data_IF_784610942776
#
_entry.id   IF_784610942776
#
_cell.length_a   1.000
_cell.length_b   1.000
_cell.length_c   1.000
_cell.angle_alpha   90.00
_cell.angle_beta   90.00
_cell.angle_gamma   90.00
#
_symmetry.space_group_name_H-M   'P 1'
#
loop_
_entity.id
_entity.type
_entity.pdbx_description
1 polymer ?
#
# COMPACT_ATOMS: atom_id res chain seq x y z
N UNK A 1 -21.97 1.31 19.45
CA UNK A 1 -21.16 0.46 19.01
C UNK A 1 -20.87 0.59 17.47
N UNK A 2 -21.81 0.51 16.23
CA UNK A 2 -21.49 0.42 15.23
C UNK A 2 -20.40 1.72 15.32
N UNK A 3 -20.93 2.28 15.52
CA UNK A 3 -20.17 3.99 15.63
C UNK A 3 -18.97 3.82 15.65
N UNK A 4 -18.44 3.24 16.79
CA UNK A 4 -16.64 3.16 17.41
C UNK A 4 -16.20 2.39 16.15
N UNK A 5 -16.65 1.14 15.65
CA UNK A 5 -16.62 0.27 14.41
C UNK A 5 -16.00 1.12 13.26
N UNK A 6 -17.15 2.34 12.86
CA UNK A 6 -16.98 2.63 11.84
C UNK A 6 -16.49 3.59 11.61
N UNK A 7 -15.91 4.42 12.95
CA UNK A 7 -14.24 4.92 13.29
C UNK A 7 -13.60 4.39 13.05
N UNK A 8 -13.11 3.19 14.15
CA UNK A 8 -11.72 2.85 13.52
C UNK A 8 -11.47 2.27 11.97
N UNK A 9 -12.77 1.59 11.33
CA UNK A 9 -12.84 1.36 9.94
C UNK A 9 -12.29 3.04 8.81
N UNK A 10 -12.63 3.94 9.46
CA UNK A 10 -12.44 5.19 9.29
C UNK A 10 -11.03 5.67 9.19
N UNK A 11 -10.46 5.43 10.16
CA UNK A 11 -9.16 6.03 11.04
C UNK A 11 -7.83 4.80 10.10
N UNK A 12 -8.92 3.46 10.18
CA UNK A 12 -7.93 2.79 9.49
C UNK A 12 -7.77 3.13 7.89
N UNK A 13 -8.31 3.39 7.06
CA UNK A 13 -8.22 3.81 6.08
C UNK A 13 -7.58 5.29 5.76
N UNK A 14 -7.65 6.02 6.17
CA UNK A 14 -7.02 6.98 6.67
C UNK A 14 -5.38 7.02 6.26
N UNK A 15 -5.05 6.47 7.59
CA UNK A 15 -3.78 6.23 7.71
C UNK A 15 -3.24 5.38 6.62
N UNK A 16 -3.78 3.78 5.59
CA UNK A 16 -3.89 3.81 4.31
C UNK A 16 -3.42 5.08 3.18
N UNK A 17 -4.29 5.66 3.44
CA UNK A 17 -4.57 6.62 2.36
C UNK A 17 -3.07 7.61 2.26
N UNK A 18 -2.77 8.28 3.56
CA UNK A 18 -1.38 9.09 4.28
C UNK A 18 -0.63 8.22 3.86
N UNK A 19 -0.37 6.90 3.80
CA UNK A 19 1.43 6.06 3.51
C UNK A 19 1.02 5.72 2.52
N UNK A 20 0.14 5.95 1.22
CA UNK A 20 -0.19 5.82 -0.12
C UNK A 20 0.41 6.78 -0.75
N UNK A 21 0.26 7.89 -0.01
CA UNK A 21 0.75 9.72 -0.64
C UNK A 21 2.00 9.57 0.02
N UNK A 22 2.65 9.22 0.67
CA UNK A 22 4.20 9.29 1.18
C UNK A 22 4.56 8.39 0.11
N UNK A 23 4.31 7.26 0.15
CA UNK A 23 5.08 6.35 -0.79
C UNK A 23 5.14 7.01 -2.37
N UNK A 24 3.94 7.88 -2.81
CA UNK A 24 3.87 8.50 -4.02
C UNK A 24 4.96 10.16 -4.19
N UNK A 25 5.08 10.39 -3.00
CA UNK A 25 6.01 11.37 -2.92
C UNK A 25 7.49 10.91 -2.94
N UNK A 26 7.81 9.88 -2.65
CA UNK A 26 9.11 9.75 -3.12
C UNK A 26 9.16 8.53 -3.89
N UNK A 27 7.75 8.57 -4.89
CA UNK A 27 8.05 7.88 -6.05
C UNK A 27 8.17 6.58 -6.74
N UNK A 28 7.23 5.97 -5.33
CA UNK A 28 7.29 4.43 -5.46
C UNK A 28 6.52 4.53 -6.74
N UNK A 29 6.64 3.29 -7.24
CA UNK A 29 5.37 2.82 -8.33
C UNK A 29 4.56 1.24 -7.77
N UNK A 30 3.63 1.12 -8.54
CA UNK A 30 2.49 0.16 -8.12
C UNK A 30 2.34 0.05 -6.79
N UNK A 31 1.88 1.23 -6.26
CA UNK A 31 1.18 1.72 -5.14
C UNK A 31 -0.50 1.09 -5.11
N UNK A 32 -0.99 0.19 -4.58
CA UNK A 32 -2.13 -0.10 -4.46
C UNK A 32 -2.32 -0.60 -2.32
N UNK A 33 -3.73 0.04 -2.18
CA UNK A 33 -4.07 -0.44 -1.39
C UNK A 33 -5.42 -1.17 -1.05
N UNK A 34 -5.13 -2.18 -0.82
CA UNK A 34 -6.09 -3.44 -0.36
C UNK A 34 -6.73 -3.55 0.76
N UNK A 35 -8.27 -3.40 1.15
CA UNK A 35 -8.95 -3.57 2.12
C UNK A 35 -8.86 -4.86 2.49
N UNK A 36 -8.53 -5.53 3.35
CA UNK A 36 -7.65 -7.17 3.78
C UNK A 36 -8.81 -7.65 5.09
N UNK A 37 -9.92 -6.67 5.49
CA UNK A 37 -10.19 -6.97 7.03
C UNK A 37 -11.35 -8.05 7.30
N UNK A 38 -12.13 -8.09 6.05
CA UNK A 38 -13.18 -8.92 6.00
C UNK A 38 -12.33 -10.72 5.59
N UNK A 39 -11.10 -10.55 5.13
CA UNK A 39 -10.84 -12.16 4.61
C UNK A 39 -9.16 -12.41 5.38
N UNK A 40 -8.75 -11.37 6.25
CA UNK A 40 -7.71 -12.27 6.99
C UNK A 40 -7.98 -11.27 8.84
N UNK A 41 -8.76 -10.89 8.81
CA UNK A 41 -9.21 -10.39 10.41
C UNK A 41 -7.99 -10.23 11.14
N UNK A 42 -7.12 -9.87 10.66
CA UNK A 42 -6.45 -9.64 11.80
C UNK A 42 -5.40 -8.03 11.60
N UNK A 43 -5.79 -7.51 10.33
CA UNK A 43 -5.25 -5.72 10.20
C UNK A 43 -6.60 -5.61 8.88
N UNK A 44 -7.07 -4.01 8.73
CA UNK A 44 -7.37 -3.28 8.00
C UNK A 44 -7.15 -3.60 6.72
N UNK A 45 -6.13 -3.00 6.47
CA UNK A 45 -5.52 -2.59 4.67
C UNK A 45 -4.01 -3.04 5.19
N UNK A 46 -3.35 -3.52 3.77
CA UNK A 46 -2.21 -3.32 3.10
C UNK A 46 -2.15 -2.30 2.41
N UNK A 47 -1.02 -1.29 2.34
CA UNK A 47 -0.13 -1.01 1.55
C UNK A 47 0.88 -1.56 0.92
N UNK A 48 1.25 -1.67 -0.56
CA UNK A 48 2.06 -2.10 -1.30
C UNK A 48 2.79 -1.37 -1.82
N UNK A 49 3.41 -0.85 -1.79
CA UNK A 49 4.42 -0.09 -2.98
C UNK A 49 5.65 -0.69 -3.40
N UNK A 50 6.18 -0.03 -4.64
CA UNK A 50 7.25 -0.45 -5.36
C UNK A 50 8.67 0.15 -5.61
N UNK A 51 9.68 0.02 -5.22
CA UNK A 51 10.99 1.11 -5.57
C UNK A 51 11.94 0.31 -6.36
N UNK A 52 12.29 0.97 -6.90
CA UNK A 52 13.76 0.90 -7.79
C UNK A 52 14.56 0.20 -7.71
N UNK A 53 15.15 0.43 -5.86
CA UNK A 53 16.07 -0.11 -5.33
C UNK A 53 16.51 -0.20 -4.14
N UNK A 54 17.08 -0.31 -2.99
CA UNK A 54 17.30 -0.44 -1.51
C UNK A 54 17.06 0.67 -1.22
N UNK A 55 18.04 1.95 -1.51
CA UNK A 55 18.50 3.33 -1.16
C UNK A 55 16.44 3.95 -1.32
N UNK A 56 15.94 3.85 -2.48
CA UNK A 56 14.54 4.26 -2.34
C UNK A 56 13.21 3.36 -1.28
N UNK A 57 13.75 2.18 -1.33
CA UNK A 57 13.26 1.13 0.06
C UNK A 57 12.85 1.81 1.05
N UNK A 58 14.46 2.52 1.78
CA UNK A 58 14.23 3.12 2.43
C UNK A 58 14.05 4.17 2.64
N UNK A 59 13.96 5.35 1.70
CA UNK A 59 13.35 6.51 1.70
C UNK A 59 11.94 6.57 1.51
N UNK A 60 11.32 5.68 1.07
CA UNK A 60 9.94 5.24 1.11
C UNK A 60 9.25 4.83 2.81
N UNK A 61 9.88 4.04 2.75
CA UNK A 61 9.76 3.57 4.58
C UNK A 61 9.75 4.87 5.76
N UNK A 62 10.89 5.77 5.32
CA UNK A 62 11.01 6.60 6.29
C UNK A 62 10.17 8.07 6.15
N UNK A 63 9.54 8.33 4.66
CA UNK A 63 8.95 9.06 4.55
C UNK A 63 7.35 8.74 4.98
N UNK A 64 6.79 7.36 4.78
CA UNK A 64 5.62 6.95 5.72
C UNK A 64 5.51 7.08 7.24
N UNK A 65 6.67 6.03 7.86
CA UNK A 65 6.70 6.73 8.91
C UNK A 65 6.62 7.87 9.94
N UNK A 66 7.16 9.02 8.82
CA UNK A 66 7.39 10.43 8.97
C UNK A 66 6.05 10.97 8.96
N UNK A 67 5.47 10.70 8.17
CA UNK A 67 3.78 11.59 7.73
C UNK A 67 2.75 10.64 8.37
N UNK A 68 2.73 9.23 8.96
CA UNK A 68 2.26 8.42 9.84
C UNK A 68 2.16 9.23 11.63
N UNK A 69 3.41 9.64 11.86
CA UNK A 69 3.21 10.49 13.05
C UNK A 69 2.78 11.57 13.18
N UNK A 70 3.06 12.74 11.82
CA UNK A 70 2.96 14.08 12.17
C UNK A 70 1.09 13.58 11.98
N UNK A 71 0.77 12.68 10.91
CA UNK A 71 -0.65 13.37 10.42
C UNK A 71 -1.52 12.61 11.64
N UNK A 72 -1.17 10.93 11.78
CA UNK A 72 -2.32 10.16 12.54
C UNK A 72 -1.58 10.18 13.74
N UNK A 73 -0.55 10.22 14.34
CA UNK A 73 0.02 10.27 15.81
C UNK A 73 -0.17 8.37 16.01
N UNK A 74 0.62 7.86 14.93
CA UNK A 74 0.99 6.36 15.25
C UNK A 74 2.10 6.11 14.77
N UNK A 75 3.19 5.33 15.59
CA UNK A 75 4.16 4.60 15.10
C UNK A 75 4.22 2.50 15.06
N UNK A 76 5.27 2.35 14.20
CA UNK A 76 4.65 0.93 13.85
C UNK A 76 4.95 -0.27 14.99
N UNK A 77 4.25 -0.93 15.62
CA UNK A 77 4.73 -1.85 16.31
C UNK A 77 5.82 -3.32 15.86
N UNK A 78 6.16 -3.25 14.75
CA UNK A 78 7.20 -3.76 14.18
C UNK A 78 7.33 -3.15 12.88
N UNK A 79 8.65 -3.11 13.14
CA UNK A 79 9.73 -2.77 11.61
C UNK A 79 10.80 -3.76 10.86
N UNK A 80 10.39 -4.26 10.13
CA UNK A 80 10.95 -5.43 9.51
C UNK A 80 11.63 -5.21 8.09
N UNK A 81 12.87 -5.57 7.90
CA UNK A 81 13.72 -5.20 6.36
C UNK A 81 14.37 -6.89 6.16
N UNK A 82 13.97 -7.55 5.33
CA UNK A 82 15.03 -8.45 4.48
C UNK A 82 16.29 -8.38 4.02
N UNK A 83 17.17 -9.08 4.63
CA UNK A 83 18.38 -9.15 4.91
C UNK A 83 19.17 -8.22 3.71
N UNK A 84 19.12 -8.64 2.08
CA UNK A 84 18.93 -7.82 1.15
C UNK A 84 18.22 -6.22 0.76
N UNK A 85 17.49 -5.81 1.68
CA UNK A 85 16.87 -4.32 1.77
C UNK A 85 16.18 -4.51 0.96
N UNK A 86 15.76 -5.65 0.14
CA UNK A 86 14.37 -5.57 -1.25
C UNK A 86 13.21 -5.48 -0.41
N UNK A 87 12.32 -5.88 1.02
CA UNK A 87 11.53 -5.57 0.86
C UNK A 87 11.88 -5.31 2.59
N UNK A 88 10.71 -4.10 2.58
CA UNK A 88 10.82 -3.60 4.25
C UNK A 88 9.43 -3.33 4.79
N UNK A 89 8.80 -3.93 6.03
CA UNK A 89 7.51 -3.77 6.56
C UNK A 89 6.98 -2.83 7.54
N UNK A 90 6.29 -2.36 7.49
CA UNK A 90 5.92 -1.64 8.47
C UNK A 90 4.46 -2.05 9.38
N UNK A 91 4.61 -2.54 10.45
CA UNK A 91 3.62 -3.21 10.67
C UNK A 91 2.61 -1.81 12.03
N UNK A 92 1.63 -1.53 12.08
CA UNK A 92 0.55 -0.90 12.73
C UNK A 92 -0.52 -1.46 13.18
N UNK A 93 -0.22 -2.40 12.85
CA UNK A 93 -1.81 -2.96 13.47
C UNK A 93 -3.31 -2.90 12.91
N UNK A 94 -3.68 -1.59 12.41
CA UNK A 94 -4.50 -1.72 11.05
C UNK A 94 -4.10 -1.48 10.21
N UNK A 95 -3.10 -0.90 9.75
CA UNK A 95 -2.50 -1.15 8.71
C UNK A 95 -1.37 -1.98 8.59
N UNK A 96 -0.58 -2.88 7.57
CA UNK A 96 0.73 -3.17 7.46
C UNK A 96 1.28 -2.45 6.08
N UNK A 97 1.96 -2.32 5.69
CA UNK A 97 3.04 -1.06 4.89
C UNK A 97 3.74 -2.29 4.61
N UNK A 98 3.96 -2.71 3.03
CA UNK A 98 5.17 -3.36 1.93
C UNK A 98 5.66 -2.48 0.95
N UNK A 99 6.87 -2.11 1.03
CA UNK A 99 7.93 -1.72 0.17
C UNK A 99 8.77 -2.79 -0.23
N UNK A 100 8.54 -3.38 -2.06
CA UNK A 100 9.21 -3.89 -2.46
C UNK A 100 9.93 -3.62 -3.69
N UNK A 101 11.19 -4.27 -4.05
CA UNK A 101 11.64 -3.82 -5.00
C UNK A 101 11.09 -4.80 -5.76
N UNK A 102 11.35 -4.51 -7.21
CA UNK A 102 10.53 -4.99 -8.54
C UNK A 102 10.47 -6.57 -8.59
N UNK A 103 11.81 -7.30 -8.59
CA UNK A 103 12.15 -8.51 -8.27
C UNK A 103 11.02 -9.41 -6.99
N UNK A 104 11.42 -8.54 -6.09
CA UNK A 104 10.76 -9.11 -5.21
C UNK A 104 9.48 -9.26 -4.80
N UNK A 105 8.92 -7.66 -5.12
CA UNK A 105 7.26 -7.92 -5.77
C UNK A 105 6.46 -9.05 -6.60
N UNK A 106 7.43 -8.80 -7.62
CA UNK A 106 6.85 -10.34 -8.89
C UNK A 106 7.52 -11.82 -8.15
N UNK A 107 8.25 -12.02 -7.08
CA UNK A 107 8.61 -13.10 -6.48
C UNK A 107 7.40 -13.43 -5.92
N UNK A 108 7.19 -13.08 -4.95
CA UNK A 108 5.89 -13.24 -3.58
C UNK A 108 4.43 -12.48 -3.92
N UNK A 109 4.38 -11.90 -4.92
CA UNK A 109 2.98 -11.30 -5.35
C UNK A 109 2.20 -11.28 -4.02
N UNK A 110 2.41 -10.26 -3.20
CA UNK A 110 1.69 -10.27 -2.32
C UNK A 110 0.16 -9.95 -2.64
N UNK A 111 -0.29 -9.05 -3.52
CA UNK A 111 -1.46 -8.42 -3.67
C UNK A 111 -2.37 -9.49 -4.12
N UNK A 112 -1.66 -10.63 -4.89
CA UNK A 112 -2.66 -11.43 -5.70
C UNK A 112 -3.33 -12.65 -4.70
N UNK A 113 -2.42 -12.92 -3.47
CA UNK A 113 -2.95 -13.55 -2.44
C UNK A 113 -4.29 -13.45 -2.21
N UNK A 114 -4.83 -12.01 -2.08
CA UNK A 114 -5.90 -11.64 -1.85
C UNK A 114 -6.71 -10.51 -2.74
N UNK A 115 -6.26 -11.35 -4.09
CA UNK A 115 -6.89 -10.56 -5.63
C UNK A 115 -8.56 -10.27 -5.01
N UNK A 116 -9.31 -10.77 -4.24
CA UNK A 116 -10.67 -10.50 -3.87
C UNK A 116 -11.02 -9.58 -3.18
N UNK A 117 -9.88 -8.83 -2.29
CA UNK A 117 -9.84 -7.55 -1.40
C UNK A 117 -10.29 -6.51 -2.27
N UNK A 118 -11.45 -5.63 -1.78
CA UNK A 118 -11.29 -4.22 -2.61
C UNK A 118 -9.89 -3.61 -2.93
N UNK A 119 -9.98 -3.05 -3.79
CA UNK A 119 -9.00 -2.16 -4.10
C UNK A 119 -9.10 -0.75 -4.16
N UNK A 120 -8.98 0.63 -3.20
CA UNK A 120 -8.69 1.62 -3.28
C UNK A 120 -8.61 2.09 -4.35
N UNK A 121 -9.34 3.32 -4.85
CA UNK A 121 -8.93 4.02 -6.01
C UNK A 121 -8.40 5.46 -5.63
N UNK A 122 -6.70 5.32 -5.59
CA UNK A 122 -5.92 6.41 -4.84
C UNK A 122 -5.96 7.72 -5.68
N UNK A 123 -6.35 7.44 -6.91
CA UNK A 123 -6.56 8.97 -8.28
C UNK A 123 -7.98 9.42 -7.36
N UNK A 124 -9.36 9.04 -7.27
CA UNK A 124 -10.35 9.71 -6.59
C UNK A 124 -10.10 9.70 -5.08
N UNK A 125 -9.29 8.55 -4.33
CA UNK A 125 -9.70 9.09 -2.74
C UNK A 125 -8.51 9.92 -2.29
N UNK A 126 -6.95 9.84 -3.04
CA UNK A 126 -5.74 10.62 -2.14
C UNK A 126 -5.56 11.49 -3.42
N UNK A 127 -6.29 11.44 -4.37
CA UNK A 127 -5.88 12.99 -5.65
C UNK A 127 -4.60 12.55 -6.00
N UNK A 128 -4.23 11.21 -6.03
CA UNK A 128 -3.06 11.08 -6.87
C UNK A 128 -2.92 11.22 -8.47
N UNK A 129 -2.28 11.55 -8.98
CA UNK A 129 -2.49 11.69 -10.57
C UNK A 129 -1.45 11.30 -11.11
N UNK A 130 -0.46 11.31 -11.49
CA UNK A 130 0.49 10.18 -12.06
C UNK A 130 0.83 8.84 -11.78
N UNK A 131 0.11 7.63 -11.18
CA UNK A 131 0.62 6.73 -10.57
C UNK A 131 1.42 5.57 -11.92
N UNK A 132 1.85 5.40 -11.36
CA UNK A 132 3.04 4.21 -12.57
C UNK A 132 2.34 2.69 -12.34
N UNK A 133 2.14 1.96 -13.14
CA UNK A 133 1.64 0.61 -13.16
C UNK A 133 2.59 -0.35 -13.45
N UNK A 134 3.47 -1.31 -13.50
CA UNK A 134 3.62 -2.53 -14.47
C UNK A 134 2.36 -3.14 -15.11
N UNK A 135 2.42 -4.05 -16.07
CA UNK A 135 1.44 -4.44 -16.90
C UNK A 135 0.61 -5.55 -15.76
N UNK A 136 1.50 -6.18 -15.14
CA UNK A 136 0.61 -7.28 -14.28
C UNK A 136 -0.48 -6.65 -13.09
N UNK A 137 0.45 -5.68 -12.57
CA UNK A 137 -0.30 -4.95 -11.46
C UNK A 137 -1.66 -4.09 -11.92
N UNK A 138 -1.45 -3.74 -13.35
CA UNK A 138 -2.47 -2.62 -14.57
C UNK A 138 -3.84 -3.87 -14.30
N UNK A 139 -3.48 -4.42 -14.61
CA UNK A 139 -4.41 -5.95 -15.20
C UNK A 139 -5.33 -6.06 -13.80
N UNK A 140 -4.51 -6.61 -13.04
CA UNK A 140 -4.85 -7.06 -11.60
C UNK A 140 -6.17 -5.88 -11.53
N UNK A 141 -5.75 -4.48 -11.55
CA UNK A 141 -6.79 -3.46 -11.45
C UNK A 141 -7.69 -3.11 -12.15
N UNK A 142 -7.55 -4.06 -13.42
CA UNK A 142 -8.42 -3.91 -14.18
C UNK A 142 -8.50 -2.81 -15.17
N UNK A 143 -7.31 -2.01 -15.25
CA UNK A 143 -7.08 -0.88 -16.02
C UNK A 143 -6.66 -1.35 -17.55
N UNK A 144 -6.27 -2.39 -17.65
CA UNK A 144 -5.86 -2.80 -19.16
C UNK A 144 -7.13 -3.41 -19.44
N UNK A 145 -8.05 -3.99 -18.92
CA UNK A 145 -8.87 -4.58 -19.67
C UNK A 145 -10.28 -2.88 -20.25
N UNK A 146 -9.72 -1.89 -19.47
CA UNK A 146 -10.79 -1.19 -20.04
C UNK A 146 -9.84 -0.20 -21.74
N UNK A 147 -8.55 -0.92 -21.52
CA UNK A 147 -7.68 0.09 -22.46
C UNK A 147 -8.49 -1.15 -23.73
N UNK A 148 -8.28 -2.33 -23.47
CA UNK A 148 -8.59 -3.31 -24.90
C UNK A 148 -10.13 -3.10 -25.01
N UNK A 149 -11.24 -2.58 -24.16
CA UNK A 149 -12.29 -2.21 -24.74
C UNK A 149 -12.27 -1.20 -25.64
N UNK A 150 -11.38 -0.51 -25.78
CA UNK A 150 -11.16 0.84 -26.69
C UNK A 150 -10.71 0.14 -28.26
N UNK A 151 -9.65 -0.70 -27.88
CA UNK A 151 -9.16 -1.25 -28.86
C UNK A 151 -9.96 -1.86 -30.04
#
# INVERSE_FOLDING_TARGET
MTDAVERQAAFSRECALIAAKAADEKKATDIMVQEVRDLIGVTDYFVIATAANSRQVDAIIDEIEDKLREEASIKPTHREMSADGSWSLLDYGNIVVHVFMPETREYYRLEALWNDAPVIDLAAEAGLENLQYSDRIAKLLGREAAQDDEA
#
